data_IF_663855771884
#
_entry.id   IF_663855771884
#
_cell.length_a   1.000
_cell.length_b   1.000
_cell.length_c   1.000
_cell.angle_alpha   90.00
_cell.angle_beta   90.00
_cell.angle_gamma   90.00
#
_symmetry.space_group_name_H-M   'P 1'
#
loop_
_entity.id
_entity.type
_entity.pdbx_description
1 polymer ?
#
# COMPACT_ATOMS: atom_id res chain seq x y z
N UNK A 1 -49.71 4.39 -1.22
CA UNK A 1 -48.54 3.93 -0.68
C UNK A 1 -47.19 4.15 -1.55
N UNK A 2 -47.35 5.04 -3.21
CA UNK A 2 -46.12 5.43 -3.93
C UNK A 2 -45.21 6.89 -3.12
N UNK A 3 -46.34 7.40 -2.58
CA UNK A 3 -45.08 8.83 -1.92
C UNK A 3 -44.18 8.62 -0.87
N UNK A 4 -44.56 7.06 -0.24
CA UNK A 4 -43.37 7.07 0.77
C UNK A 4 -42.34 6.08 0.43
N UNK A 5 -42.51 5.72 -0.84
CA UNK A 5 -41.51 5.24 -1.43
C UNK A 5 -40.31 6.14 -2.17
N UNK A 6 -41.05 7.15 -2.73
CA UNK A 6 -40.63 8.66 -3.29
C UNK A 6 -39.32 9.14 -2.31
N UNK A 7 -39.49 9.05 -0.99
CA UNK A 7 -39.46 9.59 -0.06
C UNK A 7 -38.15 9.06 0.57
N UNK A 8 -37.96 7.74 0.82
CA UNK A 8 -37.16 6.94 0.92
C UNK A 8 -36.43 6.64 -0.37
N UNK A 9 -36.17 7.27 -1.31
CA UNK A 9 -35.65 6.89 -2.81
C UNK A 9 -34.59 8.61 -2.62
N UNK A 10 -35.13 9.15 -2.25
CA UNK A 10 -34.38 10.49 -2.05
C UNK A 10 -33.90 10.64 -1.22
N UNK A 11 -34.04 10.11 0.07
CA UNK A 11 -32.98 10.66 0.90
C UNK A 11 -31.77 9.23 1.02
N UNK A 12 -31.91 7.73 0.12
CA UNK A 12 -31.05 7.18 -0.11
C UNK A 12 -29.76 8.11 -1.05
N UNK A 13 -30.92 9.05 -1.92
CA UNK A 13 -29.50 9.45 -3.36
C UNK A 13 -28.66 10.80 -2.23
N UNK A 14 -29.59 11.27 -1.62
CA UNK A 14 -28.90 12.05 -0.64
C UNK A 14 -27.41 11.55 -0.06
N UNK A 15 -27.80 10.12 0.73
CA UNK A 15 -27.03 9.30 2.06
C UNK A 15 -25.69 9.37 0.51
N UNK A 16 -26.19 8.46 -0.65
CA UNK A 16 -24.71 8.06 -1.32
C UNK A 16 -24.20 9.41 -1.97
N UNK A 17 -24.52 10.13 -2.64
CA UNK A 17 -24.06 11.64 -2.47
C UNK A 17 -23.04 12.43 -1.12
N UNK A 18 -23.58 12.42 0.10
CA UNK A 18 -22.66 12.76 1.04
C UNK A 18 -21.49 11.28 0.85
N UNK A 19 -21.54 10.32 0.65
CA UNK A 19 -20.79 9.38 1.53
C UNK A 19 -19.98 9.59 0.05
N UNK A 20 -20.06 10.19 -1.30
CA UNK A 20 -19.16 10.38 -2.33
C UNK A 20 -18.53 11.65 -1.88
N UNK A 21 -19.09 12.73 -1.42
CA UNK A 21 -18.22 13.92 -1.27
C UNK A 21 -17.11 13.12 -0.28
N UNK A 22 -17.89 12.86 1.07
CA UNK A 22 -16.71 12.21 1.90
C UNK A 22 -15.70 11.77 1.30
N UNK A 23 -15.61 10.23 0.66
CA UNK A 23 -14.87 9.85 0.36
C UNK A 23 -14.12 10.99 -0.90
N UNK A 24 -14.10 11.92 -1.45
CA UNK A 24 -13.48 12.89 -1.90
C UNK A 24 -12.54 13.92 -1.00
N UNK A 25 -13.36 14.01 -0.26
CA UNK A 25 -13.14 15.14 0.79
C UNK A 25 -11.56 14.31 1.96
N UNK A 26 -11.93 13.05 2.22
CA UNK A 26 -10.86 12.14 2.88
C UNK A 26 -9.42 12.36 1.93
N UNK A 27 -9.67 11.73 0.66
CA UNK A 27 -9.07 11.77 -0.41
C UNK A 27 -7.67 12.99 -0.17
N UNK A 28 -8.52 14.48 -0.83
CA UNK A 28 -7.73 15.34 -0.30
C UNK A 28 -6.91 16.17 0.81
N UNK A 29 -7.64 15.34 1.89
CA UNK A 29 -7.23 15.84 3.13
C UNK A 29 -5.48 14.89 3.28
N UNK A 30 -5.55 13.62 3.26
CA UNK A 30 -4.60 12.52 2.77
C UNK A 30 -3.36 13.40 1.88
N UNK A 31 -3.85 13.48 0.23
CA UNK A 31 -3.37 14.19 -0.37
C UNK A 31 -2.58 15.85 -0.02
N UNK A 32 -3.42 16.59 0.73
CA UNK A 32 -2.60 17.80 1.66
C UNK A 32 -1.54 17.49 2.29
N UNK A 33 -1.91 16.71 3.06
CA UNK A 33 -0.93 16.41 4.73
C UNK A 33 0.40 15.52 4.28
N UNK A 34 0.06 14.37 3.01
CA UNK A 34 1.56 13.67 2.34
C UNK A 34 2.33 14.66 1.67
N UNK A 35 1.55 15.47 1.25
CA UNK A 35 2.36 16.77 0.44
C UNK A 35 3.02 17.53 1.07
N UNK A 36 2.06 18.45 2.24
CA UNK A 36 2.88 19.02 3.32
C UNK A 36 4.15 18.77 3.83
N UNK A 37 3.91 17.26 4.65
CA UNK A 37 5.07 16.85 5.27
C UNK A 37 6.26 16.03 4.18
N UNK A 38 5.93 15.93 2.85
CA UNK A 38 7.02 15.40 1.89
C UNK A 38 7.93 17.23 1.40
N UNK A 39 6.84 18.21 1.60
CA UNK A 39 7.38 19.66 1.28
C UNK A 39 8.29 20.20 2.13
N UNK A 40 8.08 19.92 3.40
CA UNK A 40 9.10 20.14 4.69
C UNK A 40 10.54 19.13 5.00
N UNK A 41 10.26 18.14 4.39
CA UNK A 41 11.89 17.30 4.56
C UNK A 41 12.73 18.38 3.76
N UNK A 42 14.04 17.83 3.83
CA UNK A 42 15.12 18.19 2.66
C UNK A 42 15.19 17.43 1.63
N UNK A 43 15.98 17.66 0.94
CA UNK A 43 16.33 16.97 -0.70
C UNK A 43 17.18 15.67 -0.01
N UNK A 44 18.06 16.04 0.78
CA UNK A 44 18.67 14.65 1.17
C UNK A 44 17.98 13.96 2.03
N UNK A 45 16.65 13.90 2.58
CA UNK A 45 16.11 13.15 3.48
C UNK A 45 15.10 12.53 2.44
N UNK A 46 14.63 13.45 1.17
CA UNK A 46 13.49 13.13 -0.02
C UNK A 46 14.36 11.62 -0.79
N UNK A 47 15.95 12.10 -0.83
CA UNK A 47 16.74 11.09 -1.75
C UNK A 47 16.99 9.96 -0.93
N UNK A 48 17.24 9.75 0.68
CA UNK A 48 16.95 8.36 1.18
C UNK A 48 15.88 7.65 0.87
N UNK A 49 14.81 8.24 0.83
CA UNK A 49 13.82 7.46 0.59
C UNK A 49 13.69 7.37 -0.76
N UNK A 50 14.12 7.82 -1.48
CA UNK A 50 14.53 7.75 -3.15
C UNK A 50 13.13 8.49 -3.72
N UNK A 51 12.96 9.52 -3.38
CA UNK A 51 12.14 10.66 -4.09
C UNK A 51 13.28 11.43 -4.21
N UNK A 52 12.47 12.77 -5.60
CA UNK A 52 12.87 13.87 -5.77
C UNK A 52 11.70 14.46 -5.44
N UNK A 53 12.23 16.12 -5.49
CA UNK A 53 10.75 17.08 -5.35
C UNK A 53 9.69 17.16 -6.10
N UNK A 54 9.92 16.59 -7.07
CA UNK A 54 9.82 16.81 -8.67
C UNK A 54 8.13 15.38 -8.26
N UNK A 55 8.54 14.36 -7.43
CA UNK A 55 7.55 13.58 -7.33
C UNK A 55 6.55 13.33 -6.72
N UNK A 56 6.88 15.16 -5.68
CA UNK A 56 6.01 14.68 -4.25
C UNK A 56 4.37 15.07 -4.57
N UNK A 57 4.26 15.69 -6.09
CA UNK A 57 2.43 16.08 -6.35
C UNK A 57 2.07 14.75 -6.75
N UNK A 58 2.76 13.73 -7.56
CA UNK A 58 2.42 12.36 -7.78
C UNK A 58 2.21 11.26 -6.50
N UNK A 59 3.15 11.37 -6.02
CA UNK A 59 3.35 10.25 -4.59
C UNK A 59 2.29 10.78 -4.23
N UNK A 60 1.88 12.13 -3.93
CA UNK A 60 0.81 13.17 -2.93
C UNK A 60 -0.65 12.19 -3.16
N UNK A 61 -0.68 12.27 -4.68
CA UNK A 61 -1.51 11.91 -5.25
C UNK A 61 -1.99 10.13 -5.37
N UNK A 62 -1.21 9.52 -4.62
CA UNK A 62 -1.45 8.20 -4.46
C UNK A 62 -0.60 7.16 -5.80
N UNK A 63 0.47 7.90 -6.40
CA UNK A 63 0.99 7.50 -7.83
C UNK A 63 2.67 7.24 -6.85
N UNK A 64 3.08 5.84 -6.83
CA UNK A 64 4.21 5.89 -6.49
C UNK A 64 5.38 6.11 -7.79
N UNK A 65 6.15 6.50 -8.37
CA UNK A 65 7.00 6.55 -9.32
C UNK A 65 7.39 5.41 -9.37
N UNK A 66 8.06 4.56 -8.27
CA UNK A 66 8.82 3.36 -8.29
C UNK A 66 8.05 1.87 -8.91
N UNK A 67 7.80 1.20 -9.61
CA UNK A 67 6.88 0.13 -10.20
C UNK A 67 7.04 -0.80 -8.79
N UNK A 68 5.73 -0.83 -9.26
CA UNK A 68 5.15 -1.68 -7.92
C UNK A 68 6.14 -2.66 -7.17
N UNK A 69 6.22 -2.86 -5.93
CA UNK A 69 7.23 -4.00 -5.38
C UNK A 69 7.01 -5.11 -6.38
N UNK A 70 5.87 -5.67 -6.40
CA UNK A 70 4.76 -6.96 -6.69
C UNK A 70 5.84 -7.28 -8.41
N UNK A 71 5.97 -6.20 -9.12
CA UNK A 71 6.49 -5.75 -10.51
C UNK A 71 8.18 -6.37 -10.55
N UNK A 72 9.09 -5.03 -9.64
CA UNK A 72 10.25 -6.03 -9.38
C UNK A 72 10.45 -7.40 -8.86
N UNK A 73 9.61 -7.57 -7.87
CA UNK A 73 9.63 -9.13 -7.62
C UNK A 73 9.17 -10.56 -8.80
N UNK A 74 8.63 -10.08 -9.39
CA UNK A 74 8.06 -10.62 -10.34
C UNK A 74 9.14 -10.76 -11.67
N UNK A 75 9.75 -9.24 -11.98
CA UNK A 75 10.78 -9.50 -12.71
C UNK A 75 12.05 -10.40 -11.90
N UNK A 76 12.38 -9.94 -10.74
CA UNK A 76 13.12 -10.92 -10.16
C UNK A 76 13.07 -12.42 -9.93
N UNK A 77 11.83 -12.46 -9.59
CA UNK A 77 11.46 -14.10 -9.80
C UNK A 77 11.55 -14.86 -11.03
N UNK A 78 11.39 -14.10 -12.00
CA UNK A 78 11.22 -14.76 -13.66
C UNK A 78 12.68 -14.64 -13.42
N UNK A 79 13.52 -13.89 -13.34
CA UNK A 79 15.43 -13.76 -13.77
C UNK A 79 15.93 -15.20 -12.91
N UNK A 80 15.34 -15.23 -11.64
CA UNK A 80 15.80 -16.62 -10.86
C UNK A 80 15.28 -17.69 -11.34
N UNK A 81 13.90 -18.32 -11.86
CA UNK A 81 13.63 -18.89 -12.42
C UNK A 81 12.70 -19.78 -11.52
N UNK A 82 12.18 -19.40 -10.55
CA UNK A 82 11.87 -19.55 -9.48
C UNK A 82 9.79 -19.63 -9.63
N UNK A 83 9.37 -20.88 -10.09
CA UNK A 83 8.28 -20.86 -10.91
C UNK A 83 7.24 -21.05 -9.54
N UNK A 84 5.91 -20.60 -8.98
CA UNK A 84 5.11 -20.58 -7.97
C UNK A 84 5.51 -22.06 -7.48
N UNK A 85 5.45 -23.24 -8.20
CA UNK A 85 5.44 -24.42 -7.57
C UNK A 85 6.48 -24.77 -6.68
N UNK A 86 7.57 -24.03 -6.41
CA UNK A 86 8.50 -24.12 -5.61
C UNK A 86 8.24 -23.73 -4.57
N UNK A 87 7.31 -23.22 -4.47
CA UNK A 87 6.87 -22.16 -2.80
C UNK A 87 6.06 -23.32 -1.89
N UNK A 88 5.36 -24.26 -2.65
CA UNK A 88 4.35 -24.96 -2.22
C UNK A 88 4.62 -26.27 -1.27
N UNK A 89 6.23 -26.46 -1.64
CA UNK A 89 6.97 -27.25 -0.81
C UNK A 89 7.68 -27.07 0.26
N UNK A 90 7.04 -26.25 1.39
CA UNK A 90 7.67 -26.29 2.68
C UNK A 90 6.62 -26.58 3.96
N UNK A 91 6.21 -28.09 3.86
CA UNK A 91 5.96 -28.85 4.69
C UNK A 91 6.96 -28.60 5.84
N UNK A 92 6.71 -27.93 7.16
CA UNK A 92 7.44 -27.51 8.20
C UNK A 92 8.05 -29.06 8.65
N UNK A 93 9.00 -29.90 8.10
CA UNK A 93 9.57 -30.46 9.74
C UNK A 93 10.65 -30.12 9.92
N UNK A 94 10.01 -29.75 11.57
CA UNK A 94 11.43 -29.27 12.61
C UNK A 94 12.00 -30.42 12.68
N UNK A 95 12.64 -31.11 12.18
CA UNK A 95 13.59 -32.13 12.65
C UNK A 95 14.86 -31.24 12.82
N UNK A 96 15.40 -31.32 14.38
CA UNK A 96 16.32 -31.86 14.92
C UNK A 96 17.67 -30.80 14.52
N UNK A 97 17.49 -29.41 16.07
CA UNK A 97 18.53 -28.65 16.55
C UNK A 97 19.62 -29.39 17.26
N UNK A 98 20.68 -29.51 16.80
CA UNK A 98 21.94 -30.47 17.24
C UNK A 98 22.34 -29.15 18.34
N UNK A 99 22.05 -28.06 18.41
CA UNK A 99 22.70 -26.87 19.41
C UNK A 99 23.17 -27.14 20.38
N UNK A 100 23.20 -28.70 21.30
CA UNK A 100 24.26 -28.62 22.64
C UNK A 100 25.23 -29.24 22.68
N UNK A 101 26.09 -28.79 22.06
CA UNK A 101 27.42 -29.02 23.05
C UNK A 101 28.36 -28.70 22.72
N UNK A 102 28.68 -27.25 23.36
CA UNK A 102 30.10 -26.47 23.72
C UNK A 102 29.74 -26.60 24.51
N UNK A 103 30.79 -26.55 25.77
CA UNK A 103 31.86 -27.04 26.81
C UNK A 103 31.07 -26.14 28.04
N UNK A 104 30.65 -26.63 29.07
CA UNK A 104 31.58 -26.23 30.32
C UNK A 104 31.69 -27.26 31.78
N UNK A 105 32.73 -27.57 31.96
CA UNK A 105 33.52 -27.86 33.46
C UNK A 105 33.62 -29.55 32.96
#
# INVERSE_FOLDING_TARGET
MAVAEGLLNLFKGVGDLAKAATAKVTKYMAYRRIYQTLNEMTDRELDDIGLCRGDIDMVARGHDPRPRREAYLAAALAQRGVTPASFADKTVDQGANDNQTVEAA
#
